data_IF_099820518022
#
_entry.id   IF_099820518022
#
_cell.length_a   1.000
_cell.length_b   1.000
_cell.length_c   1.000
_cell.angle_alpha   90.00
_cell.angle_beta   90.00
_cell.angle_gamma   90.00
#
_symmetry.space_group_name_H-M   'P 1'
#
loop_
_entity.id
_entity.type
_entity.pdbx_description
1 polymer ?
#
# COMPACT_ATOMS: atom_id res chain seq x y z
N UNK A 1 -16.56 51.46 1.85
CA UNK A 1 -17.23 50.31 0.90
C UNK A 1 -16.22 49.00 0.36
N UNK A 2 -16.61 48.08 1.24
CA UNK A 2 -16.14 46.74 1.24
C UNK A 2 -16.16 45.66 -0.21
N UNK A 3 -15.38 45.49 0.08
CA UNK A 3 -15.01 44.68 -1.68
C UNK A 3 -14.16 43.68 -1.46
N UNK A 4 -15.24 42.79 -1.07
CA UNK A 4 -14.85 40.99 -0.48
C UNK A 4 -14.35 40.44 -1.76
N UNK A 5 -12.76 40.14 -2.03
CA UNK A 5 -11.93 39.04 -3.16
C UNK A 5 -12.53 37.84 -2.88
N UNK A 6 -13.38 37.24 -3.96
CA UNK A 6 -13.92 36.06 -4.10
C UNK A 6 -12.86 34.88 -3.57
N UNK A 7 -13.57 33.90 -2.56
CA UNK A 7 -13.02 32.62 -2.78
C UNK A 7 -12.35 32.49 -3.82
N UNK A 8 -11.23 31.70 -4.23
CA UNK A 8 -10.88 30.73 -5.26
C UNK A 8 -11.04 29.34 -5.04
N UNK A 9 -12.22 28.53 -5.65
CA UNK A 9 -11.99 27.26 -5.13
C UNK A 9 -11.01 26.07 -5.85
N UNK A 10 -10.39 26.65 -4.72
CA UNK A 10 -9.60 25.09 -5.09
C UNK A 10 -9.52 24.18 -5.75
N UNK A 11 -9.52 23.41 -6.75
CA UNK A 11 -10.27 22.15 -7.82
C UNK A 11 -9.80 20.91 -6.54
N UNK A 12 -10.83 20.23 -6.64
CA UNK A 12 -10.95 18.99 -5.62
C UNK A 12 -9.59 18.18 -6.41
N UNK A 13 -8.65 18.06 -5.26
CA UNK A 13 -7.55 17.53 -5.40
C UNK A 13 -7.23 15.99 -5.99
N UNK A 14 -7.38 15.67 -7.40
CA UNK A 14 -7.40 14.32 -7.77
C UNK A 14 -6.64 14.00 -8.20
N UNK A 15 -6.18 12.73 -7.22
CA UNK A 15 -5.44 11.12 -7.38
C UNK A 15 -5.45 10.17 -8.29
N UNK A 16 -4.70 9.84 -9.07
CA UNK A 16 -5.03 9.14 -9.78
C UNK A 16 -3.81 7.81 -9.70
N UNK A 17 -4.49 6.59 -9.72
CA UNK A 17 -3.67 5.27 -10.49
C UNK A 17 -2.25 4.92 -9.56
N UNK A 18 -3.29 5.19 -8.52
CA UNK A 18 -2.39 4.44 -6.87
C UNK A 18 -3.08 2.86 -6.49
N UNK A 19 -1.83 2.27 -6.50
CA UNK A 19 -2.14 0.63 -5.83
C UNK A 19 -2.62 0.16 -5.19
N UNK A 20 -3.17 -0.57 -4.69
CA UNK A 20 -3.40 -1.19 -2.99
C UNK A 20 -3.93 -2.10 -2.86
N UNK A 21 -5.50 -2.52 -2.30
CA UNK A 21 -5.57 -2.97 -1.86
C UNK A 21 -7.01 -3.10 -1.14
N UNK A 22 -8.64 -4.22 -1.27
CA UNK A 22 -9.70 -3.89 -0.64
C UNK A 22 -10.33 -4.99 -0.29
N UNK A 23 -11.14 -4.92 0.74
CA UNK A 23 -11.26 -5.77 1.74
C UNK A 23 -13.46 -5.50 1.64
N UNK A 24 -13.69 -6.39 0.91
CA UNK A 24 -14.99 -6.98 0.84
C UNK A 24 -15.77 -7.30 2.18
N UNK A 25 -17.28 -6.84 2.27
CA UNK A 25 -17.96 -7.35 3.72
C UNK A 25 -18.20 -8.96 4.23
N UNK A 26 -17.96 -9.95 3.10
CA UNK A 26 -17.42 -11.01 3.26
C UNK A 26 -15.90 -11.54 4.05
N UNK A 27 -15.28 -10.46 4.25
CA UNK A 27 -14.12 -10.20 4.40
C UNK A 27 -12.53 -10.78 3.29
N UNK A 28 -13.17 -10.79 2.55
CA UNK A 28 -12.14 -11.34 1.52
C UNK A 28 -11.00 -9.99 0.73
N UNK A 29 -9.88 -10.45 0.66
CA UNK A 29 -8.57 -9.29 0.32
C UNK A 29 -8.74 -9.59 -1.05
N UNK A 30 -8.41 -8.64 -1.66
CA UNK A 30 -7.71 -8.47 -3.12
C UNK A 30 -7.06 -7.11 -3.53
N UNK A 31 -6.51 -7.54 -4.49
CA UNK A 31 -5.88 -6.35 -5.21
C UNK A 31 -6.46 -5.64 -6.05
N UNK A 32 -6.08 -4.20 -6.07
CA UNK A 32 -6.77 -3.18 -6.77
C UNK A 32 -5.55 -1.82 -7.29
N UNK A 33 -6.23 -1.16 -8.24
CA UNK A 33 -5.80 -0.12 -8.29
C UNK A 33 -6.89 1.06 -8.40
N UNK A 34 -6.53 2.39 -7.84
CA UNK A 34 -7.67 3.23 -7.93
C UNK A 34 -7.32 3.97 -9.08
N UNK A 35 -8.75 4.15 -10.14
CA UNK A 35 -8.52 4.67 -11.49
C UNK A 35 -8.78 6.45 -10.86
N UNK A 36 -9.34 6.98 -9.94
CA UNK A 36 -9.76 8.00 -9.48
C UNK A 36 -10.30 8.37 -7.90
N UNK A 37 -10.00 9.24 -7.54
CA UNK A 37 -10.18 9.68 -5.92
C UNK A 37 -10.72 10.85 -5.84
N UNK A 38 -11.16 11.41 -4.80
CA UNK A 38 -11.78 12.60 -4.04
C UNK A 38 -12.65 12.38 -2.45
N UNK A 39 -12.96 13.20 -2.32
CA UNK A 39 -13.48 13.36 -0.50
C UNK A 39 -14.61 12.63 -0.39
N UNK A 40 -15.35 12.32 -1.72
CA UNK A 40 -17.20 12.18 -1.95
C UNK A 40 -16.99 10.48 -2.82
N UNK A 41 -15.85 10.60 -3.13
CA UNK A 41 -15.87 9.21 -4.26
C UNK A 41 -14.87 8.24 -4.42
N UNK A 42 -14.19 7.30 -4.69
CA UNK A 42 -13.12 6.74 -4.94
C UNK A 42 -13.90 5.57 -6.44
N UNK A 43 -13.05 5.62 -7.52
CA UNK A 43 -12.96 4.37 -8.66
C UNK A 43 -11.88 3.65 -8.86
N UNK A 44 -12.51 2.52 -8.07
CA UNK A 44 -11.31 1.22 -7.96
C UNK A 44 -11.32 0.44 -8.87
N UNK A 45 -10.56 -0.26 -9.50
CA UNK A 45 -9.69 -0.71 -10.67
C UNK A 45 -9.88 -2.53 -9.72
N UNK A 46 -10.60 -3.10 -9.74
CA UNK A 46 -11.11 -4.48 -8.79
C UNK A 46 -11.40 -6.18 -9.78
N UNK A 47 -10.56 -6.86 -9.71
CA UNK A 47 -11.03 -8.31 -10.25
C UNK A 47 -11.85 -8.85 -9.90
N UNK A 48 -12.33 -8.51 -8.94
CA UNK A 48 -14.03 -8.91 -7.79
C UNK A 48 -14.47 -8.25 -7.67
N UNK A 49 -15.72 -7.62 -8.09
CA UNK A 49 -17.02 -6.31 -7.68
C UNK A 49 -17.79 -6.94 -6.67
N UNK A 50 -17.99 -6.72 -5.49
CA UNK A 50 -18.78 -6.52 -4.41
C UNK A 50 -19.87 -6.10 -5.02
N UNK A 51 -21.00 -6.28 -4.35
CA UNK A 51 -22.17 -5.92 -4.57
C UNK A 51 -22.96 -4.49 -4.11
N UNK A 52 -23.70 -3.76 -5.25
CA UNK A 52 -23.86 -2.65 -4.89
C UNK A 52 -24.52 -2.38 -3.42
N UNK A 53 -24.31 -1.71 -2.63
CA UNK A 53 -24.42 -1.25 -1.20
C UNK A 53 -23.82 -1.45 -0.07
N UNK A 54 -22.89 -2.56 -0.54
CA UNK A 54 -21.99 -3.32 0.46
C UNK A 54 -20.49 -2.37 1.00
N UNK A 55 -20.31 -2.78 1.78
CA UNK A 55 -19.25 -2.23 2.65
C UNK A 55 -17.97 -2.83 2.34
N UNK A 56 -17.18 -1.72 1.90
CA UNK A 56 -15.56 -1.92 1.28
C UNK A 56 -14.77 -1.01 2.10
N UNK A 57 -13.30 -1.64 2.17
CA UNK A 57 -12.42 -1.11 3.25
C UNK A 57 -11.83 -1.03 1.69
N UNK A 58 -11.07 0.32 1.71
CA UNK A 58 -9.82 0.18 0.49
C UNK A 58 -7.99 0.87 1.32
N UNK A 59 -7.28 0.01 1.20
CA UNK A 59 -5.89 0.82 1.01
C UNK A 59 -5.27 0.78 0.60
N UNK A 60 -4.74 2.23 0.17
CA UNK A 60 -4.22 2.73 -0.61
C UNK A 60 -2.74 3.33 -0.56
N UNK A 61 -1.78 2.97 -1.50
CA UNK A 61 -0.37 2.73 -0.87
C UNK A 61 -0.04 3.86 -0.30
N UNK A 62 -0.47 5.12 -1.17
CA UNK A 62 0.16 6.97 -0.62
C UNK A 62 -1.02 7.41 -0.45
N UNK A 63 -2.30 7.26 -0.40
CA UNK A 63 -3.49 7.82 0.20
C UNK A 63 -4.06 7.10 1.40
N UNK A 64 -3.48 5.73 2.32
CA UNK A 64 -4.25 5.31 3.01
C UNK A 64 -5.56 4.42 3.08
N UNK A 65 -6.09 4.60 3.79
CA UNK A 65 -7.43 3.57 3.96
C UNK A 65 -8.86 4.38 3.55
N UNK A 66 -9.17 4.28 2.80
CA UNK A 66 -10.87 4.72 2.07
C UNK A 66 -11.65 3.61 2.38
N UNK A 67 -12.96 4.19 3.74
CA UNK A 67 -13.92 3.08 3.79
C UNK A 67 -15.37 3.93 3.06
N UNK A 68 -16.24 2.96 2.63
CA UNK A 68 -17.14 3.37 2.07
C UNK A 68 -17.96 2.41 1.53
N UNK A 69 -19.27 2.68 0.64
CA UNK A 69 -19.87 1.37 0.25
C UNK A 69 -19.74 1.44 -1.24
N UNK A 70 -20.41 0.76 -2.04
CA UNK A 70 -20.13 0.39 -3.54
C UNK A 70 -21.19 0.98 -4.04
N UNK A 71 -21.29 2.35 -4.97
CA UNK A 71 -22.51 2.95 -5.19
C UNK A 71 -22.53 2.05 -6.62
N UNK A 72 -21.81 2.20 -7.44
CA UNK A 72 -22.46 0.98 -8.71
C UNK A 72 -20.91 0.59 -8.94
N UNK A 73 -21.28 -0.63 -9.98
CA UNK A 73 -19.90 -1.47 -11.23
C UNK A 73 -19.82 -0.65 -12.00
N UNK A 74 -18.89 -1.15 -12.58
CA UNK A 74 -18.07 -1.02 -13.80
C UNK A 74 -17.53 -1.78 -14.23
N UNK A 75 -16.91 -2.33 -15.70
CA UNK A 75 -16.69 -3.34 -16.33
C UNK A 75 -15.14 -4.00 -16.25
N UNK A 76 -14.51 -2.97 -15.32
CA UNK A 76 -13.12 -3.63 -14.49
C UNK A 76 -13.20 -3.25 -13.21
N UNK A 77 -14.11 -2.88 -12.60
CA UNK A 77 -14.55 -2.65 -11.03
C UNK A 77 -15.11 -2.44 -10.48
N UNK A 78 -15.60 -1.30 -9.63
CA UNK A 78 -16.60 -0.40 -9.10
C UNK A 78 -15.75 0.64 -8.09
N UNK A 79 -17.08 1.48 -8.33
CA UNK A 79 -17.06 2.71 -7.61
C UNK A 79 -17.92 2.63 -6.04
N UNK A 80 -17.01 3.70 -5.36
CA UNK A 80 -17.62 3.63 -3.88
C UNK A 80 -17.83 4.93 -3.25
N UNK A 81 -18.91 5.33 -3.03
CA UNK A 81 -19.13 6.49 -1.82
C UNK A 81 -18.25 6.44 -1.07
N UNK A 82 -17.67 7.25 -0.29
CA UNK A 82 -16.27 7.54 0.84
C UNK A 82 -17.24 8.10 1.82
N UNK A 83 -17.41 7.28 2.83
CA UNK A 83 -17.94 7.36 4.18
C UNK A 83 -16.86 7.01 5.09
N UNK A 84 -16.41 8.45 5.60
CA UNK A 84 -15.74 8.52 6.45
C UNK A 84 -16.42 9.59 7.73
N UNK A 85 -15.62 9.85 8.89
CA UNK A 85 -15.83 10.69 10.06
C UNK A 85 -15.10 12.33 9.25
N UNK A 86 -15.65 12.64 10.06
CA UNK A 86 -15.70 14.48 9.32
C UNK A 86 -13.63 14.45 10.13
N UNK A 87 -13.16 14.21 11.11
CA UNK A 87 -11.47 14.03 11.40
C UNK A 87 -11.00 13.29 10.16
N UNK A 88 -11.50 11.83 9.75
CA UNK A 88 -10.96 11.32 8.56
C UNK A 88 -10.65 11.99 6.95
N UNK A 89 -12.55 12.30 7.12
CA UNK A 89 -12.31 13.62 5.88
C UNK A 89 -10.97 14.96 5.67
N UNK A 90 -11.15 15.38 6.68
CA UNK A 90 -10.14 16.34 6.83
C UNK A 90 -8.56 15.82 6.40
N UNK A 91 -8.32 14.45 7.42
CA UNK A 91 -7.02 14.37 6.41
C UNK A 91 -6.75 13.02 5.56
N UNK A 92 -8.19 12.75 4.87
CA UNK A 92 -7.89 12.56 3.36
C UNK A 92 -7.88 13.71 2.44
N UNK A 93 -8.23 15.04 3.24
CA UNK A 93 -8.35 15.88 2.12
C UNK A 93 -6.82 17.14 1.67
N UNK A 94 -6.47 16.73 3.60
CA UNK A 94 -4.95 17.19 3.75
C UNK A 94 -4.00 16.34 2.72
N UNK A 95 -4.02 14.86 2.49
CA UNK A 95 -3.34 13.94 1.60
C UNK A 95 -3.71 13.85 0.35
N UNK A 96 -4.52 14.11 0.35
CA UNK A 96 -5.19 14.20 -1.46
C UNK A 96 -4.49 15.78 -1.97
N UNK A 97 -4.34 16.75 -1.44
CA UNK A 97 -3.94 18.30 -1.64
C UNK A 97 -2.52 17.65 -1.72
N UNK A 98 -1.98 17.49 -0.99
CA UNK A 98 -0.17 17.18 -0.81
C UNK A 98 0.32 16.20 -2.16
N UNK A 99 -0.59 15.34 -2.54
CA UNK A 99 -0.39 14.33 -3.52
C UNK A 99 -0.61 14.98 -4.80
N UNK A 100 -1.55 15.45 -5.07
CA UNK A 100 -1.84 16.70 -6.05
C UNK A 100 -0.59 17.54 -6.40
N UNK A 101 -0.14 18.42 -5.50
CA UNK A 101 0.54 19.26 -5.31
C UNK A 101 2.07 18.26 -6.01
N UNK A 102 2.67 17.34 -5.42
CA UNK A 102 3.61 16.72 -6.00
C UNK A 102 3.47 15.58 -7.32
N UNK A 103 2.08 15.73 -7.36
CA UNK A 103 1.40 14.58 -8.35
C UNK A 103 2.28 15.17 -10.03
N UNK A 104 2.32 16.50 -10.07
CA UNK A 104 2.74 17.10 -11.23
C UNK A 104 4.68 16.50 -11.90
N UNK A 105 5.20 16.03 -10.86
CA UNK A 105 6.87 15.94 -11.12
C UNK A 105 6.89 13.94 -11.28
N UNK A 106 5.56 13.39 -11.96
CA UNK A 106 6.34 11.98 -12.08
C UNK A 106 6.13 12.23 -13.13
N UNK A 107 7.30 11.80 -14.01
CA UNK A 107 7.80 11.13 -15.07
C UNK A 107 8.51 10.50 -14.12
N UNK A 108 8.19 8.66 -13.86
CA UNK A 108 9.60 7.48 -14.05
C UNK A 108 9.44 7.09 -12.38
N UNK A 109 8.07 6.54 -11.73
CA UNK A 109 8.33 5.49 -10.90
C UNK A 109 7.60 4.38 -11.38
N UNK A 110 8.50 3.84 -12.48
CA UNK A 110 8.67 2.16 -12.27
C UNK A 110 9.66 1.41 -11.60
N UNK A 111 10.23 1.95 -10.74
CA UNK A 111 10.73 1.14 -9.78
C UNK A 111 10.42 1.39 -8.19
N UNK A 112 10.23 0.23 -7.56
CA UNK A 112 10.05 0.36 -6.21
C UNK A 112 11.49 0.58 -5.35
N UNK A 113 11.70 1.53 -5.17
CA UNK A 113 12.89 2.19 -4.36
C UNK A 113 13.38 1.18 -3.48
N UNK A 114 14.45 1.02 -3.46
CA UNK A 114 15.00 -0.04 -2.96
C UNK A 114 16.68 -0.09 -2.27
N UNK A 115 16.50 0.32 -0.23
CA UNK A 115 17.18 0.70 0.67
C UNK A 115 18.22 -0.19 1.36
N UNK A 116 19.77 0.24 1.19
CA UNK A 116 20.39 -0.92 2.65
C UNK A 116 20.01 -0.39 3.63
N UNK A 117 19.55 -1.06 4.39
CA UNK A 117 19.45 -0.56 6.17
C UNK A 117 20.52 -0.75 7.07
N UNK A 118 20.45 0.34 7.82
CA UNK A 118 21.69 0.36 8.52
C UNK A 118 21.99 -0.77 9.52
N UNK A 119 20.68 -1.81 9.94
CA UNK A 119 21.19 -3.10 10.22
C UNK A 119 20.70 -4.15 9.42
N UNK A 120 21.85 -4.81 9.24
CA UNK A 120 21.81 -5.61 8.14
C UNK A 120 21.51 -7.24 8.79
N UNK A 121 21.71 -7.22 9.85
CA UNK A 121 21.29 -8.85 10.25
C UNK A 121 20.28 -8.71 10.54
N UNK A 122 19.40 -10.29 9.98
CA UNK A 122 18.02 -10.47 10.74
C UNK A 122 18.16 -12.07 11.24
N UNK A 123 17.13 -12.20 11.93
CA UNK A 123 16.60 -14.08 12.22
C UNK A 123 15.49 -13.49 11.61
N UNK A 124 15.18 -15.20 11.02
CA UNK A 124 14.56 -15.86 9.77
C UNK A 124 13.84 -17.12 10.54
N UNK A 125 12.78 -16.73 11.79
CA UNK A 125 11.58 -18.05 11.89
C UNK A 125 10.76 -18.53 10.49
N UNK A 126 11.30 -20.02 9.94
CA UNK A 126 11.00 -20.98 9.16
C UNK A 126 9.63 -21.60 9.77
N UNK A 127 9.04 -21.84 8.87
CA UNK A 127 7.57 -22.32 9.58
C UNK A 127 7.72 -23.97 10.40
N UNK A 128 8.94 -24.37 10.06
CA UNK A 128 8.96 -25.64 11.25
C UNK A 128 9.64 -25.46 12.28
N UNK A 129 9.39 -24.01 12.85
CA UNK A 129 10.13 -23.30 14.14
C UNK A 129 11.45 -23.42 14.05
N UNK A 130 12.26 -23.84 13.05
CA UNK A 130 13.99 -22.99 12.98
C UNK A 130 13.90 -21.85 12.87
N UNK A 131 15.20 -21.71 13.53
CA UNK A 131 15.92 -20.20 13.08
C UNK A 131 17.18 -19.93 12.56
N UNK A 132 16.94 -18.92 11.42
CA UNK A 132 17.80 -19.04 11.05
C UNK A 132 18.68 -17.65 11.08
N UNK A 133 20.05 -17.19 10.91
CA UNK A 133 20.59 -16.14 11.04
C UNK A 133 20.94 -15.87 9.36
N UNK A 134 20.52 -14.67 8.59
CA UNK A 134 20.83 -14.25 7.29
C UNK A 134 21.49 -12.88 7.56
N UNK A 135 21.40 -12.08 6.38
CA UNK A 135 21.94 -10.58 6.17
C UNK A 135 21.16 -9.96 5.26
N UNK A 136 20.18 -9.04 5.66
CA UNK A 136 19.59 -8.04 4.68
C UNK A 136 19.98 -7.67 3.59
N UNK A 137 20.50 -7.32 2.31
CA UNK A 137 21.00 -7.26 1.08
C UNK A 137 20.44 -5.71 0.83
N UNK A 138 19.12 -5.81 0.22
CA UNK A 138 18.43 -4.59 0.16
C UNK A 138 16.55 -4.88 0.82
N UNK A 139 16.19 -3.57 1.17
CA UNK A 139 14.40 -3.36 1.30
C UNK A 139 14.24 -2.75 0.68
N UNK A 140 13.24 -3.05 0.02
CA UNK A 140 11.64 -2.46 -0.37
C UNK A 140 10.56 -2.05 0.66
N UNK A 141 9.64 -0.84 0.37
CA UNK A 141 8.48 -0.93 1.23
C UNK A 141 7.87 -2.37 1.26
N UNK A 142 7.84 -3.37 -0.06
CA UNK A 142 6.74 -4.17 -0.02
C UNK A 142 7.82 -5.73 0.08
N UNK A 143 8.47 -5.56 0.32
CA UNK A 143 9.65 -7.02 0.24
C UNK A 143 11.17 -6.79 1.03
N UNK A 144 11.85 -7.85 0.87
CA UNK A 144 13.25 -7.69 1.20
C UNK A 144 14.22 -9.04 0.62
N UNK A 145 15.35 -8.38 0.29
CA UNK A 145 16.24 -9.46 -0.28
C UNK A 145 17.33 -10.10 1.09
N UNK A 146 17.42 -11.57 0.84
CA UNK A 146 17.70 -12.02 2.66
C UNK A 146 19.11 -12.99 1.93
N UNK A 147 20.11 -12.52 2.53
CA UNK A 147 20.86 -13.57 2.23
C UNK A 147 21.42 -14.47 3.43
N UNK A 148 21.04 -15.79 3.27
CA UNK A 148 21.43 -17.00 4.19
C UNK A 148 21.33 -18.50 3.77
N UNK A 149 22.46 -18.82 4.07
CA UNK A 149 22.89 -20.05 4.60
C UNK A 149 22.16 -21.14 3.88
N UNK A 150 20.68 -21.16 3.78
CA UNK A 150 19.58 -22.12 3.79
C UNK A 150 18.22 -21.15 2.20
N UNK A 151 17.60 -21.77 1.60
CA UNK A 151 16.79 -21.30 0.89
C UNK A 151 15.19 -22.09 0.89
N UNK A 152 14.87 -21.48 1.78
CA UNK A 152 12.93 -21.72 2.29
C UNK A 152 11.95 -21.96 0.92
N UNK A 153 11.58 -23.06 0.84
CA UNK A 153 10.72 -23.07 -0.37
C UNK A 153 10.03 -21.72 -0.79
N UNK A 154 9.75 -21.37 -2.01
CA UNK A 154 8.85 -20.76 -2.64
C UNK A 154 7.73 -20.99 -2.30
N UNK A 155 7.41 -19.83 -1.95
CA UNK A 155 5.79 -19.69 -1.44
C UNK A 155 5.19 -20.07 0.05
N UNK A 156 6.36 -20.40 1.13
CA UNK A 156 6.46 -20.84 2.39
C UNK A 156 6.43 -19.37 3.20
N UNK A 157 6.03 -19.16 4.60
CA UNK A 157 5.35 -18.51 5.25
C UNK A 157 6.61 -18.11 6.24
N UNK A 158 7.36 -17.04 6.45
CA UNK A 158 8.62 -16.88 7.29
C UNK A 158 8.35 -15.75 7.84
N UNK A 159 8.98 -15.40 8.95
CA UNK A 159 8.82 -14.13 9.98
C UNK A 159 10.43 -13.97 9.50
N UNK A 160 10.50 -12.71 9.34
CA UNK A 160 11.89 -11.66 9.10
C UNK A 160 12.21 -10.97 9.81
N UNK A 161 12.89 -11.08 10.73
CA UNK A 161 12.88 -10.58 12.33
C UNK A 161 11.41 -10.47 13.11
N UNK A 162 10.72 -9.41 13.06
CA UNK A 162 9.49 -8.77 13.50
C UNK A 162 7.94 -9.52 12.66
N UNK A 163 8.79 -8.81 11.17
CA UNK A 163 7.77 -9.20 9.65
C UNK A 163 7.66 -10.54 9.41
N UNK A 164 6.22 -10.72 9.20
CA UNK A 164 5.83 -12.00 8.88
C UNK A 164 5.89 -11.94 7.25
N UNK A 165 6.21 -12.50 5.98
CA UNK A 165 6.62 -12.18 4.87
C UNK A 165 6.36 -13.71 4.21
N UNK A 166 6.40 -13.74 2.90
CA UNK A 166 6.58 -15.13 2.27
C UNK A 166 7.90 -15.07 1.11
N UNK A 167 8.44 -16.31 0.80
CA UNK A 167 9.48 -16.33 0.14
C UNK A 167 8.64 -16.60 -1.53
N UNK A 168 9.03 -15.37 -2.24
CA UNK A 168 8.69 -15.38 -3.87
C UNK A 168 9.77 -15.19 -4.80
N UNK A 169 10.97 -15.84 -4.27
CA UNK A 169 12.34 -16.47 -5.13
C UNK A 169 13.11 -16.57 -4.73
N UNK A 170 13.94 -17.11 -4.78
CA UNK A 170 15.64 -17.78 -5.17
C UNK A 170 16.28 -16.86 -5.86
N UNK A 171 17.55 -16.67 -5.11
CA UNK A 171 18.95 -15.85 -5.93
C UNK A 171 20.30 -17.02 -5.52
N UNK A 172 21.26 -16.42 -6.18
CA UNK A 172 22.70 -17.29 -5.68
C UNK A 172 22.96 -17.58 -4.71
N UNK A 173 22.67 -16.75 -3.61
CA UNK A 173 23.34 -16.30 -2.14
C UNK A 173 21.86 -16.24 -0.44
N UNK A 174 20.81 -16.86 -1.64
CA UNK A 174 19.75 -16.49 -0.35
C UNK A 174 18.15 -16.12 -1.58
N UNK A 175 17.41 -15.71 -0.43
CA UNK A 175 15.72 -15.54 -1.25
C UNK A 175 14.96 -14.40 -0.68
N UNK A 176 14.30 -14.08 -1.72
CA UNK A 176 13.70 -12.62 -1.96
C UNK A 176 12.36 -13.19 -0.88
N UNK A 177 11.94 -12.00 -0.54
CA UNK A 177 10.59 -12.05 0.63
C UNK A 177 9.64 -10.96 0.30
N UNK A 178 8.48 -11.25 0.06
CA UNK A 178 7.61 -9.83 0.35
C UNK A 178 6.68 -10.29 1.83
N UNK A 179 6.58 -9.04 2.13
CA UNK A 179 5.94 -8.66 3.46
C UNK A 179 4.43 -9.01 2.98
N UNK A 180 3.97 -9.57 4.48
CA UNK A 180 2.35 -9.48 4.78
C UNK A 180 2.05 -8.04 4.81
N UNK A 181 2.09 -7.55 5.98
CA UNK A 181 2.28 -6.19 5.47
C UNK A 181 3.61 -5.05 5.16
N UNK A 182 3.07 -4.22 4.21
CA UNK A 182 4.40 -3.52 3.82
C UNK A 182 4.81 -2.22 4.09
N UNK A 183 5.83 -1.73 4.39
CA UNK A 183 6.53 -0.18 4.95
C UNK A 183 5.29 0.58 4.60
N UNK A 184 4.84 1.59 5.82
CA UNK A 184 4.50 3.04 5.26
C UNK A 184 5.54 3.51 4.79
N UNK A 185 5.15 4.66 3.69
CA UNK A 185 6.26 5.19 3.16
C UNK A 185 6.76 6.46 3.69
N UNK A 186 5.88 6.71 5.04
CA UNK A 186 5.97 7.93 6.15
C UNK A 186 7.55 7.26 6.80
N UNK A 187 7.19 6.07 7.33
CA UNK A 187 8.42 5.45 7.95
C UNK A 187 9.29 4.33 7.54
N UNK A 188 9.25 4.45 6.17
CA UNK A 188 10.36 3.61 5.31
C UNK A 188 11.81 5.10 4.90
N UNK A 189 12.79 4.61 5.80
CA UNK A 189 13.79 4.69 5.52
C UNK A 189 15.58 3.95 5.65
N UNK A 190 16.27 4.18 5.93
CA UNK A 190 17.79 3.08 5.92
C UNK A 190 17.23 2.94 7.29
N UNK A 191 16.88 3.41 8.75
CA UNK A 191 16.85 3.19 9.60
C UNK A 191 15.86 1.90 10.03
N UNK A 192 15.25 1.77 8.99
CA UNK A 192 14.35 0.30 9.19
C UNK A 192 14.95 -1.05 9.77
N UNK A 193 14.16 -1.57 11.14
CA UNK A 193 14.28 -2.93 11.67
C UNK A 193 13.15 -3.95 11.07
N UNK A 194 13.68 -4.83 11.03
CA UNK A 194 13.17 -5.84 10.13
C UNK A 194 12.59 -6.80 11.80
#
# INVERSE_FOLDING_TARGET
MVSSVVQETTPPSVVTQVGGRYLLADGQEHTCQSRHISLDEAEIIAPVSGAVGERVTVYLDQVGVVMGVISSLMPNGFRMAVEVTPERRARLAARLEWLAERGQERVDQRGAVRIMPTHTDVAVHLSDGSVVHGRINDVSMSGAAIKAPVNPPVGEQVTVGKRRATVVRHFKSGFAVRFVLPFCSETFSPHVVL
#
